data_IF_410724259034
#
_entry.id   IF_410724259034
#
_cell.length_a   1.000
_cell.length_b   1.000
_cell.length_c   1.000
_cell.angle_alpha   90.00
_cell.angle_beta   90.00
_cell.angle_gamma   90.00
#
_symmetry.space_group_name_H-M   'P 1'
#
loop_
_entity.id
_entity.type
_entity.pdbx_description
1 polymer ?
#
# COMPACT_ATOMS: atom_id res chain seq x y z
N UNK A 1 -11.55 11.81 9.95
CA UNK A 1 -10.41 10.79 8.59
C UNK A 1 -9.32 10.35 9.01
N UNK A 2 -8.90 9.65 8.91
CA UNK A 2 -7.62 8.92 9.22
C UNK A 2 -6.25 9.56 8.16
N UNK A 3 -5.47 9.67 8.85
CA UNK A 3 -4.58 10.53 7.86
C UNK A 3 -3.43 9.40 7.47
N UNK A 4 -2.60 9.48 6.21
CA UNK A 4 -1.46 8.41 5.69
C UNK A 4 -0.16 9.06 5.63
N UNK A 5 0.16 8.50 6.50
CA UNK A 5 2.00 8.79 6.73
C UNK A 5 2.51 7.78 5.54
N UNK A 6 3.75 8.69 5.15
CA UNK A 6 3.96 7.97 4.07
C UNK A 6 5.50 7.47 4.11
N UNK A 7 6.26 6.85 4.53
CA UNK A 7 8.14 6.52 4.96
C UNK A 7 8.33 6.05 3.86
N UNK A 8 9.58 6.08 3.88
CA UNK A 8 10.89 5.42 2.89
C UNK A 8 12.61 5.01 3.41
N UNK A 9 12.77 4.13 3.37
CA UNK A 9 14.08 4.01 3.27
C UNK A 9 15.01 4.90 2.98
N UNK A 10 16.24 4.70 3.36
CA UNK A 10 17.36 6.02 2.80
C UNK A 10 17.65 5.71 1.21
N UNK A 11 17.71 4.23 0.90
CA UNK A 11 17.99 3.75 -0.45
C UNK A 11 16.91 3.92 -1.70
N UNK A 12 15.24 4.40 -1.32
CA UNK A 12 14.92 4.41 -2.11
C UNK A 12 15.00 6.17 -2.72
N UNK A 13 15.33 6.27 -3.70
CA UNK A 13 14.99 7.41 -4.52
C UNK A 13 13.70 8.43 -4.63
N UNK A 14 13.99 9.39 -4.72
CA UNK A 14 13.45 10.30 -4.03
C UNK A 14 11.90 10.30 -6.08
N UNK A 15 12.51 9.95 -6.91
CA UNK A 15 11.75 9.48 -8.09
C UNK A 15 10.61 8.58 -7.92
N UNK A 16 11.20 7.23 -7.06
CA UNK A 16 10.25 5.97 -6.65
C UNK A 16 9.26 6.55 -5.48
N UNK A 17 9.87 7.02 -5.06
CA UNK A 17 9.45 8.03 -3.57
C UNK A 17 8.41 8.97 -3.79
N UNK A 18 8.09 9.54 -5.34
CA UNK A 18 7.45 10.15 -5.81
C UNK A 18 6.27 10.03 -6.80
N UNK A 19 6.85 8.49 -7.33
CA UNK A 19 5.53 7.80 -7.71
C UNK A 19 4.74 7.08 -7.34
N UNK A 20 5.10 6.34 -5.85
CA UNK A 20 4.14 5.98 -5.14
C UNK A 20 3.36 6.69 -4.49
N UNK A 21 3.77 8.15 -4.02
CA UNK A 21 3.48 9.47 -3.49
C UNK A 21 1.92 9.75 -4.07
N UNK A 22 2.55 9.98 -5.66
CA UNK A 22 1.60 9.90 -6.88
C UNK A 22 0.34 8.96 -7.15
N UNK A 23 0.24 8.01 -6.79
CA UNK A 23 -0.21 6.96 -7.21
C UNK A 23 -1.06 7.00 -5.40
N UNK A 24 -0.86 7.31 -4.05
CA UNK A 24 -1.22 6.98 -3.24
C UNK A 24 -2.56 8.47 -3.29
N UNK A 25 -2.01 9.50 -3.91
CA UNK A 25 -2.72 10.92 -3.88
C UNK A 25 -3.91 10.55 -5.35
N UNK A 26 -3.76 9.65 -6.32
CA UNK A 26 -4.56 9.16 -7.09
C UNK A 26 -5.82 8.61 -6.27
N UNK A 27 -5.46 7.86 -5.68
CA UNK A 27 -6.12 6.99 -5.27
C UNK A 27 -7.48 7.83 -3.83
N UNK A 28 -6.43 8.65 -3.22
CA UNK A 28 -7.43 9.68 -2.63
C UNK A 28 -8.23 10.30 -3.20
N UNK A 29 -7.70 10.89 -4.28
CA UNK A 29 -8.78 11.94 -5.31
C UNK A 29 -9.70 11.59 -5.58
N UNK A 30 -9.57 9.98 -6.20
CA UNK A 30 -10.89 9.23 -6.85
C UNK A 30 -11.82 8.88 -5.78
N UNK A 31 -11.45 8.26 -4.39
CA UNK A 31 -12.60 8.62 -3.01
C UNK A 31 -13.10 9.65 -3.18
N UNK A 32 -12.23 10.88 -2.80
CA UNK A 32 -12.78 12.35 -2.96
C UNK A 32 -14.06 12.41 -4.06
N UNK A 33 -13.67 12.84 -5.35
CA UNK A 33 -14.63 12.80 -6.23
C UNK A 33 -15.26 11.65 -6.19
N UNK A 34 -15.88 10.49 -5.89
CA UNK A 34 -17.14 9.62 -5.66
C UNK A 34 -17.63 10.60 -4.40
N UNK A 35 -17.21 10.73 -3.20
CA UNK A 35 -18.19 11.48 -2.15
C UNK A 35 -18.58 12.50 -2.70
N UNK A 36 -17.56 13.73 -3.58
CA UNK A 36 -18.99 14.74 -4.05
C UNK A 36 -19.80 14.57 -5.28
N UNK A 37 -19.58 13.56 -5.75
CA UNK A 37 -20.96 13.06 -6.57
C UNK A 37 -21.67 12.79 -5.92
N UNK A 38 -21.72 12.04 -4.79
CA UNK A 38 -22.65 11.67 -3.44
C UNK A 38 -23.04 13.07 -3.07
N UNK A 39 -22.92 14.35 -3.33
CA UNK A 39 -22.93 15.39 -2.56
C UNK A 39 -22.72 15.04 -0.78
N UNK A 40 -21.52 14.08 -0.90
CA UNK A 40 -21.07 13.95 0.84
C UNK A 40 -20.04 14.54 1.18
N UNK A 41 -19.51 15.73 2.15
CA UNK A 41 -18.63 16.73 1.61
C UNK A 41 -17.86 15.69 2.87
N UNK A 42 -16.94 14.75 2.38
CA UNK A 42 -15.65 13.99 3.16
C UNK A 42 -14.69 15.09 3.22
N UNK A 43 -14.48 15.40 4.35
CA UNK A 43 -12.71 15.96 4.72
C UNK A 43 -11.80 15.28 4.31
N UNK A 44 -10.82 15.84 2.77
CA UNK A 44 -9.69 15.21 2.37
C UNK A 44 -8.91 14.25 3.27
N UNK A 45 -8.32 12.90 3.60
CA UNK A 45 -7.44 12.70 4.49
C UNK A 45 -5.81 13.49 3.95
N UNK A 46 -5.35 13.57 5.23
CA UNK A 46 -3.61 14.33 4.58
C UNK A 46 -3.13 13.75 4.56
N UNK A 47 -2.57 13.41 3.56
CA UNK A 47 -1.46 12.50 3.12
C UNK A 47 0.40 13.12 3.34
N UNK A 48 0.95 12.44 4.31
CA UNK A 48 1.52 13.03 5.14
C UNK A 48 3.46 12.38 4.49
N UNK A 49 4.11 13.02 3.70
CA UNK A 49 5.47 12.30 3.18
C UNK A 49 6.13 12.65 4.38
N UNK A 50 6.90 11.99 4.95
CA UNK A 50 7.43 11.88 6.27
C UNK A 50 9.47 11.89 5.58
N UNK A 51 9.60 10.66 4.94
CA UNK A 51 10.86 10.60 4.21
C UNK A 51 11.35 9.72 4.75
N UNK A 52 12.52 9.30 5.11
CA UNK A 52 13.37 8.59 5.91
C UNK A 52 13.11 9.61 7.28
N UNK A 53 12.13 9.29 8.25
CA UNK A 53 12.08 9.55 9.12
C UNK A 53 13.05 9.38 10.58
N UNK A 54 12.79 10.24 11.52
CA UNK A 54 13.17 10.27 12.29
C UNK A 54 12.74 10.78 13.58
N UNK A 55 12.60 9.92 14.88
CA UNK A 55 12.13 11.20 16.41
C UNK A 55 13.01 11.96 16.81
N UNK A 56 13.59 13.06 16.50
CA UNK A 56 14.81 13.56 16.93
C UNK A 56 15.08 13.86 18.53
N UNK A 57 14.20 13.16 19.33
CA UNK A 57 13.83 13.47 20.91
C UNK A 57 14.22 11.37 21.17
N UNK A 58 14.29 10.96 20.03
CA UNK A 58 14.12 9.15 20.38
C UNK A 58 15.73 8.69 19.98
N UNK A 59 16.17 8.45 20.85
CA UNK A 59 17.57 8.01 20.80
C UNK A 59 18.00 6.46 19.65
N UNK A 60 18.45 6.52 18.78
CA UNK A 60 18.97 5.67 17.59
C UNK A 60 19.11 4.39 18.43
N UNK A 61 17.84 3.52 18.02
CA UNK A 61 18.44 2.31 18.10
C UNK A 61 16.69 1.53 19.37
N UNK A 62 16.53 3.06 19.32
CA UNK A 62 14.92 2.26 20.51
C UNK A 62 14.00 2.15 19.70
N UNK A 63 13.01 1.50 20.54
CA UNK A 63 11.58 1.14 19.56
C UNK A 63 11.13 2.21 19.00
N UNK A 64 10.68 2.19 17.60
CA UNK A 64 9.83 2.81 16.58
C UNK A 64 10.80 4.40 16.14
N UNK A 65 11.83 4.29 16.64
CA UNK A 65 12.91 5.55 16.68
C UNK A 65 12.74 6.05 14.75
N UNK A 66 12.97 5.49 14.00
CA UNK A 66 12.72 5.78 12.67
C UNK A 66 12.19 4.71 11.88
N UNK A 67 12.30 4.40 10.32
CA UNK A 67 11.77 3.29 9.82
C UNK A 67 12.69 2.52 9.55
N UNK A 68 14.27 2.75 10.23
CA UNK A 68 14.81 1.23 9.76
C UNK A 68 14.66 0.57 11.12
N UNK A 69 13.82 1.00 12.40
CA UNK A 69 13.21 0.24 13.26
C UNK A 69 12.45 -1.06 12.64
N UNK A 70 11.59 -0.59 12.07
CA UNK A 70 10.80 -1.36 11.40
C UNK A 70 11.44 -2.41 10.68
N UNK A 71 12.58 -1.84 9.67
CA UNK A 71 13.30 -2.74 8.42
C UNK A 71 14.17 -3.89 9.34
N UNK A 72 14.23 -3.05 10.59
CA UNK A 72 15.77 -4.06 11.01
C UNK A 72 15.03 -5.10 11.97
N UNK A 73 13.50 -4.82 12.56
CA UNK A 73 12.81 -5.98 13.36
C UNK A 73 11.65 -6.56 12.60
N UNK A 74 12.05 -6.74 10.62
CA UNK A 74 11.19 -7.27 9.75
C UNK A 74 12.38 -8.08 9.32
N UNK A 75 13.63 -8.03 9.25
CA UNK A 75 14.85 -8.47 8.41
C UNK A 75 14.78 -9.71 8.98
N UNK A 76 14.93 -10.74 8.22
CA UNK A 76 15.16 -11.77 8.06
C UNK A 76 17.40 -11.71 7.65
N UNK A 77 18.31 -11.95 8.73
CA UNK A 77 19.45 -11.90 8.26
C UNK A 77 20.13 -12.45 7.36
N UNK A 78 19.79 -13.97 6.97
CA UNK A 78 20.14 -14.89 6.72
C UNK A 78 19.68 -14.80 5.14
N UNK A 79 18.61 -14.01 4.89
CA UNK A 79 18.64 -13.94 3.26
C UNK A 79 18.43 -12.54 2.74
N UNK A 80 18.47 -11.49 3.76
CA UNK A 80 18.37 -9.91 3.48
C UNK A 80 16.84 -9.63 3.03
N UNK A 81 16.13 -10.27 3.51
CA UNK A 81 14.49 -10.25 2.54
C UNK A 81 13.81 -9.64 3.68
N UNK A 82 12.88 -8.90 3.75
CA UNK A 82 11.94 -8.40 4.88
C UNK A 82 10.73 -9.34 4.59
N UNK A 83 10.38 -9.61 6.14
CA UNK A 83 8.85 -9.96 6.12
C UNK A 83 7.98 -9.27 6.43
N UNK A 84 7.12 -8.91 5.62
CA UNK A 84 6.10 -8.17 5.38
C UNK A 84 5.13 -8.11 6.55
N UNK A 85 4.52 -9.27 6.90
CA UNK A 85 3.60 -9.67 7.84
C UNK A 85 4.36 -9.00 9.41
N UNK A 86 5.57 -9.35 9.61
CA UNK A 86 6.89 -8.78 10.97
C UNK A 86 6.85 -7.26 10.66
N UNK A 87 7.17 -6.80 9.20
CA UNK A 87 6.75 -5.61 9.38
C UNK A 87 5.13 -4.51 9.52
N UNK A 88 4.18 -5.00 9.11
CA UNK A 88 3.17 -4.71 9.62
C UNK A 88 2.84 -4.95 10.85
N UNK A 89 3.11 -6.03 11.43
CA UNK A 89 2.49 -6.08 12.77
C UNK A 89 3.60 -5.37 13.87
N UNK A 90 4.94 -4.84 13.23
CA UNK A 90 5.44 -3.81 14.05
C UNK A 90 4.66 -2.63 13.95
N UNK A 91 4.26 -2.11 13.07
CA UNK A 91 3.15 -0.95 13.13
C UNK A 91 2.36 -1.21 13.61
N UNK A 92 1.88 -2.21 13.87
CA UNK A 92 0.42 -2.25 14.66
C UNK A 92 0.49 -2.31 16.13
N UNK A 93 1.55 -2.33 16.47
CA UNK A 93 2.31 -2.40 18.09
C UNK A 93 2.86 -0.77 18.36
N UNK A 94 3.04 -0.02 17.61
CA UNK A 94 3.36 1.13 17.81
C UNK A 94 2.51 2.35 18.54
N UNK A 95 3.30 2.75 19.34
CA UNK A 95 2.49 4.03 20.56
C UNK A 95 1.66 4.54 19.91
N UNK A 96 1.87 5.08 18.50
CA UNK A 96 1.32 6.35 18.11
C UNK A 96 -0.01 5.65 17.27
N UNK A 97 0.15 4.66 16.45
CA UNK A 97 -0.92 3.83 16.46
C UNK A 97 -2.35 3.48 17.24
N UNK A 98 -2.02 3.37 18.58
CA UNK A 98 -2.75 3.24 19.86
C UNK A 98 -3.81 4.78 20.20
N UNK A 99 -2.65 6.03 20.16
CA UNK A 99 -3.13 7.05 20.13
C UNK A 99 -3.83 7.91 19.31
N UNK A 100 -4.04 7.52 18.19
CA UNK A 100 -4.59 8.02 17.08
C UNK A 100 -4.90 7.24 15.73
N UNK A 101 -5.42 6.46 15.51
CA UNK A 101 -5.46 5.69 14.36
C UNK A 101 -4.57 6.38 12.89
N UNK A 102 -4.00 5.81 11.98
CA UNK A 102 -3.94 5.97 10.77
C UNK A 102 -3.21 5.91 9.80
N UNK A 103 -3.55 5.27 8.61
CA UNK A 103 -2.91 4.75 7.90
C UNK A 103 -1.55 4.72 7.61
N UNK A 104 -0.43 3.69 7.19
CA UNK A 104 0.54 3.79 7.18
C UNK A 104 1.29 3.01 6.13
N UNK A 105 2.11 4.07 5.00
CA UNK A 105 2.50 3.51 3.23
C UNK A 105 4.27 3.88 3.54
N UNK A 106 5.01 2.33 3.86
CA UNK A 106 6.25 2.57 3.74
C UNK A 106 6.85 1.91 2.71
N UNK A 107 8.13 2.13 2.36
CA UNK A 107 8.50 2.52 0.68
C UNK A 107 9.80 1.65 1.19
N UNK A 108 10.38 0.72 0.69
CA UNK A 108 11.85 -0.18 1.37
C UNK A 108 12.22 -0.71 -0.14
N UNK A 109 13.42 -0.36 -0.15
CA UNK A 109 14.70 -1.22 -1.50
C UNK A 109 14.79 -1.98 -1.22
N UNK A 110 14.68 -3.01 0.36
CA UNK A 110 14.63 -4.32 0.24
C UNK A 110 14.19 -5.19 -0.37
N UNK A 111 14.12 -6.25 -0.91
CA UNK A 111 13.12 -7.67 -0.84
C UNK A 111 11.93 -8.01 -0.28
N UNK A 112 10.81 -8.31 -0.91
CA UNK A 112 10.02 -8.48 -0.06
C UNK A 112 9.34 -10.13 0.55
N UNK A 113 9.35 -10.69 0.95
CA UNK A 113 8.32 -11.96 1.07
C UNK A 113 6.92 -11.66 1.87
N UNK A 114 5.71 -12.24 1.89
CA UNK A 114 4.49 -12.20 2.62
C UNK A 114 4.56 -14.00 2.89
N UNK A 115 4.12 -14.20 4.63
CA UNK A 115 4.61 -15.44 4.42
C UNK A 115 3.61 -16.55 4.49
N UNK A 116 3.66 -17.67 3.98
CA UNK A 116 2.47 -18.65 3.95
C UNK A 116 2.00 -18.92 4.08
N UNK A 117 1.13 -18.51 5.24
CA UNK A 117 -0.07 -19.09 6.21
C UNK A 117 -0.76 -18.97 5.49
N UNK A 118 -1.50 -17.86 4.35
CA UNK A 118 -2.68 -17.55 3.64
C UNK A 118 -2.48 -18.44 2.37
N UNK A 119 -1.31 -19.00 2.29
CA UNK A 119 -0.68 -19.80 0.57
C UNK A 119 -0.31 -21.31 0.88
N UNK A 120 -1.13 -21.85 1.90
CA UNK A 120 -1.45 -23.48 1.11
C UNK A 120 -1.33 -23.98 0.19
N UNK A 121 0.23 -23.87 -0.43
CA UNK A 121 0.42 -24.45 -1.90
C UNK A 121 1.22 -23.98 -2.85
N UNK A 122 1.11 -21.84 -2.81
CA UNK A 122 1.96 -21.60 -3.16
C UNK A 122 3.59 -21.60 -2.97
N UNK A 123 4.42 -21.28 -3.82
CA UNK A 123 5.93 -20.73 -3.28
C UNK A 123 6.05 -19.38 -3.97
N UNK A 124 5.68 -18.23 -2.72
CA UNK A 124 5.97 -16.78 -2.61
C UNK A 124 7.24 -16.79 -2.68
N UNK A 125 7.94 -17.01 -3.80
CA UNK A 125 9.22 -16.58 -3.88
C UNK A 125 9.52 -14.95 -3.82
N UNK A 126 8.91 -14.20 -3.47
CA UNK A 126 8.90 -12.72 -3.18
C UNK A 126 7.34 -11.98 -3.40
N UNK A 127 7.25 -10.89 -2.68
CA UNK A 127 6.11 -10.06 -2.94
C UNK A 127 6.07 -8.59 -2.98
N UNK A 128 5.23 -8.00 -3.91
CA UNK A 128 5.73 -6.44 -4.32
C UNK A 128 5.34 -5.61 -3.00
N UNK A 129 4.23 -5.81 -2.50
CA UNK A 129 3.87 -5.27 -1.32
C UNK A 129 3.33 -6.31 -0.09
N UNK A 130 3.14 -5.78 0.80
CA UNK A 130 2.15 -6.58 2.15
C UNK A 130 1.01 -5.49 2.58
N UNK A 131 -0.25 -6.12 2.76
CA UNK A 131 -0.79 -5.14 3.40
C UNK A 131 -1.69 -5.71 4.49
N UNK A 132 -2.10 -4.84 5.12
CA UNK A 132 -2.92 -4.93 6.24
C UNK A 132 -4.28 -4.30 5.87
N UNK A 133 -5.51 -4.40 6.27
CA UNK A 133 -6.54 -3.50 6.06
C UNK A 133 -6.88 -3.20 7.27
N UNK A 134 -7.41 -1.48 6.92
CA UNK A 134 -7.34 -0.47 7.88
C UNK A 134 -6.18 0.08 8.74
N UNK A 135 -4.92 -0.46 8.32
CA UNK A 135 -3.76 -0.15 9.39
C UNK A 135 -2.57 0.11 8.00
N UNK A 136 -2.10 -0.91 7.24
CA UNK A 136 -1.09 -0.27 6.65
C UNK A 136 -0.60 -1.18 5.35
N UNK A 137 0.45 -0.59 4.76
CA UNK A 137 1.15 -1.19 3.38
C UNK A 137 2.50 -1.34 3.48
N UNK A 138 3.05 -2.00 3.29
CA UNK A 138 4.61 -1.91 2.67
C UNK A 138 4.91 -2.13 0.93
N UNK A 139 5.65 -1.47 0.15
CA UNK A 139 5.84 -1.35 -0.97
C UNK A 139 7.59 -1.62 -0.95
N UNK A 140 7.78 -2.99 -1.41
CA UNK A 140 9.05 -3.16 -2.22
C UNK A 140 9.30 -2.61 -3.78
N UNK A 141 9.96 -1.73 -4.07
CA UNK A 141 10.76 -1.07 -4.95
C UNK A 141 11.54 -1.89 -5.43
N UNK A 142 12.26 -3.17 -5.11
CA UNK A 142 13.54 -3.93 -5.23
C UNK A 142 13.60 -4.99 -6.81
N UNK A 143 12.43 -5.57 -6.97
CA UNK A 143 11.98 -6.00 -7.92
C UNK A 143 11.54 -5.46 -9.14
N UNK A 144 10.57 -4.10 -8.65
CA UNK A 144 10.29 -2.88 -9.63
C UNK A 144 11.67 -2.41 -10.50
N UNK A 145 12.55 -2.58 -9.69
CA UNK A 145 13.82 -1.63 -10.80
C UNK A 145 14.15 -2.38 -11.68
N UNK A 146 13.82 -3.70 -12.04
CA UNK A 146 13.83 -4.53 -13.06
C UNK A 146 13.22 -3.32 -14.28
N UNK A 147 12.32 -3.17 -14.16
CA UNK A 147 11.61 -2.42 -15.03
C UNK A 147 12.64 -0.76 -15.60
N UNK A 148 13.58 -1.34 -16.63
CA UNK A 148 14.90 -0.28 -16.90
C UNK A 148 14.04 1.28 -18.05
N UNK A 149 12.89 1.42 -17.94
CA UNK A 149 12.77 2.67 -18.16
C UNK A 149 12.02 3.27 -17.32
N UNK A 150 12.79 4.63 -16.78
CA UNK A 150 11.82 5.26 -15.68
C UNK A 150 10.68 5.32 -15.35
N UNK A 151 9.94 5.77 -16.40
CA UNK A 151 8.48 6.37 -16.70
C UNK A 151 7.42 5.00 -16.38
N UNK A 152 8.20 3.68 -17.72
CA UNK A 152 7.24 2.76 -16.89
C UNK A 152 7.50 2.50 -15.61
N UNK A 153 8.67 2.67 -14.67
CA UNK A 153 8.94 2.07 -12.96
C UNK A 153 8.15 2.89 -12.55
N UNK A 154 7.88 4.36 -12.70
CA UNK A 154 6.91 5.20 -12.11
C UNK A 154 5.77 4.96 -12.30
N UNK A 155 5.53 4.33 -13.80
CA UNK A 155 4.43 3.91 -13.95
C UNK A 155 3.30 2.84 -12.56
N UNK A 156 4.37 1.54 -13.01
CA UNK A 156 4.26 0.37 -12.45
C UNK A 156 4.06 0.63 -10.60
N UNK A 157 4.97 1.51 -9.81
CA UNK A 157 5.07 2.24 -8.69
C UNK A 157 3.82 2.39 -8.74
N UNK A 158 2.98 3.76 -9.19
CA UNK A 158 1.92 4.49 -8.89
C UNK A 158 0.73 3.50 -9.13
N UNK A 159 0.94 2.79 -9.91
CA UNK A 159 -0.40 1.53 -9.74
C UNK A 159 -0.25 0.41 -8.70
N UNK A 160 1.03 0.05 -8.25
CA UNK A 160 1.35 -0.41 -7.20
C UNK A 160 0.55 -0.01 -5.45
N UNK A 161 0.99 1.25 -5.75
CA UNK A 161 0.82 2.02 -4.26
C UNK A 161 -1.10 2.38 -4.46
N UNK A 162 -2.12 2.88 -5.58
CA UNK A 162 -2.82 2.72 -5.45
C UNK A 162 -3.87 1.12 -4.76
N UNK A 163 -2.90 0.16 -5.90
CA UNK A 163 -3.54 -1.50 -5.33
C UNK A 163 -3.29 -1.40 -3.79
N UNK A 164 -2.25 -1.13 -3.14
CA UNK A 164 -2.04 -1.49 -1.51
C UNK A 164 -3.17 -0.75 -1.17
N UNK A 165 -3.19 0.69 -1.32
CA UNK A 165 -4.06 1.67 -0.59
C UNK A 165 -5.61 1.29 -0.58
N UNK A 166 -5.97 0.12 -1.87
CA UNK A 166 -7.49 -0.37 -1.91
C UNK A 166 -7.44 -1.67 -1.24
N UNK A 167 -5.96 -2.25 -0.68
CA UNK A 167 -6.72 -3.21 0.12
C UNK A 167 -6.44 -2.43 1.55
N UNK A 168 -5.87 -1.54 1.81
CA UNK A 168 -6.51 -0.87 3.06
C UNK A 168 -6.97 -0.35 3.46
N UNK A 169 -8.32 0.30 2.43
CA UNK A 169 -9.20 1.02 1.95
C UNK A 169 -10.52 -0.24 2.11
N UNK A 170 -10.16 -1.37 2.17
CA UNK A 170 -11.08 -2.69 2.08
C UNK A 170 -11.83 -2.81 0.33
N UNK A 171 -11.03 -2.56 -0.73
CA UNK A 171 -11.73 -2.06 -1.78
C UNK A 171 -12.07 -3.36 -2.43
N UNK A 172 -11.91 -4.32 -2.07
CA UNK A 172 -12.62 -5.67 -2.24
C UNK A 172 -12.74 -6.65 -1.35
N UNK A 173 -13.99 -6.14 -0.61
CA UNK A 173 -14.11 -6.96 0.92
C UNK A 173 -14.25 -8.25 0.41
N UNK A 174 -14.57 -9.33 1.40
CA UNK A 174 -14.29 -10.78 1.24
C UNK A 174 -16.07 -11.42 0.96
N UNK A 175 -15.84 -12.32 0.11
CA UNK A 175 -17.28 -12.81 -0.88
C UNK A 175 -17.78 -12.10 -1.29
N UNK A 176 -17.49 -11.56 -2.34
CA UNK A 176 -17.85 -10.63 -3.62
C UNK A 176 -17.72 -11.43 -4.80
N UNK A 177 -18.41 -11.48 -5.58
CA UNK A 177 -19.01 -12.82 -6.71
C UNK A 177 -17.34 -11.79 -7.54
N UNK A 178 -17.09 -11.06 -8.22
CA UNK A 178 -16.15 -10.70 -8.94
C UNK A 178 -14.86 -10.20 -8.45
N UNK A 179 -14.71 -11.15 -7.29
CA UNK A 179 -13.61 -11.45 -6.35
C UNK A 179 -13.17 -12.51 -6.48
N UNK A 180 -11.77 -12.89 -6.40
CA UNK A 180 -10.91 -14.01 -6.32
C UNK A 180 -10.17 -14.25 -5.28
N UNK A 181 -9.62 -14.95 -4.39
CA UNK A 181 -8.42 -15.07 -3.22
C UNK A 181 -7.05 -15.50 -3.67
N UNK A 182 -6.44 -14.14 -3.81
CA UNK A 182 -4.88 -14.78 -4.40
C UNK A 182 -3.85 -14.14 -3.82
N UNK A 183 -3.16 -15.23 -3.02
CA UNK A 183 -2.04 -14.86 -1.90
C UNK A 183 -2.10 -14.28 -0.68
N UNK A 184 -3.50 -14.53 -0.27
CA UNK A 184 -4.32 -14.22 0.85
C UNK A 184 -5.19 -12.93 1.09
N UNK A 185 -5.51 -12.35 -0.31
CA UNK A 185 -6.16 -11.03 -0.34
C UNK A 185 -6.55 -11.11 -1.01
N UNK A 186 -7.91 -10.65 -1.38
CA UNK A 186 -8.87 -10.70 -2.31
C UNK A 186 -8.57 -9.63 -3.11
N UNK A 187 -9.15 -10.02 -4.58
CA UNK A 187 -8.59 -8.93 -5.93
C UNK A 187 -9.64 -8.96 -6.75
N UNK A 188 -9.56 -7.98 -7.37
CA UNK A 188 -10.70 -7.66 -8.27
C UNK A 188 -10.75 -8.31 -9.41
N UNK A 189 -11.55 -9.03 -10.16
CA UNK A 189 -11.45 -9.92 -11.49
C UNK A 189 -12.03 -9.02 -12.63
N UNK A 190 -12.18 -7.56 -12.56
CA UNK A 190 -12.16 -6.94 -13.51
C UNK A 190 -11.02 -6.22 -13.92
N UNK A 191 -11.30 -6.23 -15.52
CA UNK A 191 -10.13 -6.23 -16.69
C UNK A 191 -9.75 -4.56 -16.67
N UNK A 192 -10.54 -3.76 -15.83
CA UNK A 192 -10.00 -2.14 -15.81
C UNK A 192 -9.56 -1.82 -14.60
N UNK A 193 -9.86 -2.65 -13.46
CA UNK A 193 -9.42 -2.38 -12.76
C UNK A 193 -8.34 -2.52 -11.83
N UNK A 194 -7.62 -1.45 -10.50
CA UNK A 194 -6.53 -0.77 -10.49
C UNK A 194 -6.58 -2.62 -9.02
N UNK A 195 -7.66 -3.30 -8.66
CA UNK A 195 -7.15 -4.11 -7.61
C UNK A 195 -6.95 -5.25 -8.37
N UNK A 196 -6.84 -5.78 -9.71
CA UNK A 196 -6.08 -6.87 -9.86
C UNK A 196 -5.19 -7.44 -9.79
N UNK A 197 -4.89 -8.50 -9.47
CA UNK A 197 -3.55 -9.60 -8.75
C UNK A 197 -2.45 -9.45 -10.17
N UNK A 198 -1.52 -9.04 -9.68
CA UNK A 198 -0.63 -8.48 -10.83
C UNK A 198 0.73 -10.14 -9.99
N UNK A 199 0.86 -10.78 -10.25
CA UNK A 199 2.03 -12.02 -10.24
C UNK A 199 3.12 -11.80 -10.57
N UNK A 200 3.54 -10.90 -11.36
CA UNK A 200 4.93 -10.91 -11.98
C UNK A 200 5.15 -9.32 -12.10
N UNK A 201 6.50 -8.99 -12.12
CA UNK A 201 6.93 -7.21 -12.36
C UNK A 201 6.19 -6.95 -13.97
N UNK A 202 6.18 -8.06 -14.57
CA UNK A 202 5.69 -7.70 -16.35
C UNK A 202 4.40 -7.88 -16.32
N UNK A 203 3.39 -8.54 -15.51
CA UNK A 203 2.26 -8.05 -15.17
C UNK A 203 1.83 -6.79 -15.03
N UNK A 204 2.70 -6.35 -13.69
CA UNK A 204 2.25 -5.12 -12.64
C UNK A 204 2.45 -4.22 -14.20
N UNK A 205 3.87 -4.24 -14.89
CA UNK A 205 3.90 -3.36 -15.67
C UNK A 205 2.31 -2.97 -16.88
N UNK A 206 2.53 -4.24 -17.54
CA UNK A 206 1.48 -4.87 -18.44
C UNK A 206 -0.49 -3.79 -17.72
N UNK A 207 -0.52 -4.19 -16.58
CA UNK A 207 -1.75 -3.67 -16.29
C UNK A 207 -1.76 -2.13 -15.85
N UNK A 208 -0.51 -1.66 -15.49
CA UNK A 208 -0.45 -0.10 -15.28
C UNK A 208 -0.11 0.46 -16.56
N UNK A 209 -0.14 0.04 -17.93
CA UNK A 209 0.32 0.52 -19.33
C UNK A 209 -1.60 0.48 -19.39
N UNK A 210 -2.25 -0.68 -19.07
CA UNK A 210 -3.93 -0.49 -19.93
C UNK A 210 -4.37 0.08 -18.98
N UNK A 211 -4.07 0.61 -17.64
CA UNK A 211 -4.83 1.60 -16.82
C UNK A 211 -4.62 2.45 -16.94
N UNK A 212 -3.27 3.61 -17.41
CA UNK A 212 -3.02 4.57 -18.22
C UNK A 212 -3.58 5.06 -19.30
N UNK A 213 -3.99 4.08 -20.32
CA UNK A 213 -4.91 4.74 -21.35
C UNK A 213 -6.28 5.00 -21.00
N UNK A 214 -7.15 4.64 -19.86
CA UNK A 214 -8.19 4.77 -19.29
C UNK A 214 -8.49 5.71 -18.33
N UNK A 215 -7.50 6.51 -17.75
CA UNK A 215 -7.42 6.92 -16.44
C UNK A 215 -7.11 5.75 -14.80
N UNK A 216 -6.12 5.64 -14.82
CA UNK A 216 -5.92 4.15 -13.29
C UNK A 216 -7.13 4.63 -12.55
N UNK A 217 -8.32 3.60 -12.55
CA UNK A 217 -9.65 3.94 -11.53
C UNK A 217 -9.93 2.51 -10.89
N UNK A 218 -10.35 2.50 -9.44
CA UNK A 218 -11.38 1.12 -9.23
C UNK A 218 -12.66 0.93 -10.03
N UNK A 219 -13.00 0.07 -10.45
CA UNK A 219 -13.97 -0.11 -10.96
C UNK A 219 -15.22 0.22 -10.27
N UNK A 220 -16.53 0.37 -10.83
CA UNK A 220 -17.47 0.96 -9.52
C UNK A 220 -17.63 0.54 -8.27
N UNK A 221 -17.82 -1.33 -8.15
CA UNK A 221 -17.79 -2.12 -7.43
C UNK A 221 -16.92 -1.73 -5.93
N UNK A 222 -15.53 -1.14 -6.51
CA UNK A 222 -14.49 -1.43 -5.66
C UNK A 222 -14.88 0.46 -5.42
N UNK A 223 -15.05 1.22 -6.26
CA UNK A 223 -14.83 2.72 -5.99
C UNK A 223 -16.09 2.47 -4.83
N UNK A 224 -17.41 2.10 -4.80
CA UNK A 224 -18.41 2.08 -3.30
C UNK A 224 -17.70 1.24 -2.67
N UNK A 225 -17.27 0.16 -2.24
CA UNK A 225 -16.48 -0.28 -1.31
C UNK A 225 -15.59 0.64 -0.55
N UNK A 226 -14.51 0.88 -1.18
CA UNK A 226 -13.54 2.22 -0.82
C UNK A 226 -14.39 3.43 -0.31
N UNK A 227 -15.78 3.94 -0.64
CA UNK A 227 -16.77 4.84 -0.36
C UNK A 227 -17.38 4.07 1.11
N UNK A 228 -17.65 3.24 1.00
CA UNK A 228 -18.37 2.78 2.49
C UNK A 228 -17.23 2.42 3.33
N UNK A 229 -16.06 2.17 3.60
CA UNK A 229 -14.84 1.86 3.71
C UNK A 229 -14.58 3.55 4.42
N UNK A 230 -14.48 4.21 3.85
CA UNK A 230 -14.30 6.06 4.07
C UNK A 230 -15.51 6.37 5.06
N UNK A 231 -17.00 6.55 4.70
CA UNK A 231 -17.79 6.60 5.76
C UNK A 231 -17.65 6.40 6.71
N UNK A 232 -17.43 4.73 7.03
CA UNK A 232 -17.09 4.24 8.40
C UNK A 232 -16.39 4.92 9.29
N UNK A 233 -15.07 5.46 8.46
CA UNK A 233 -13.72 5.83 9.53
C UNK A 233 -13.85 7.34 9.57
N UNK A 234 -15.14 8.21 8.43
CA UNK A 234 -15.11 9.15 8.73
C UNK A 234 -16.13 9.67 10.19
N UNK A 235 -16.85 9.04 10.45
CA UNK A 235 -17.94 9.24 11.53
C UNK A 235 -17.66 9.08 12.98
N UNK A 236 -16.73 7.52 12.87
CA UNK A 236 -16.21 7.09 14.23
C UNK A 236 -15.19 8.21 14.55
N UNK A 237 -15.66 9.01 15.80
CA UNK A 237 -14.91 9.29 16.60
C UNK A 237 -13.52 9.02 17.12
N UNK A 238 -12.50 9.03 17.21
CA UNK A 238 -11.42 8.52 18.01
C UNK A 238 -11.65 8.48 19.33
#
# INVERSE_FOLDING_TARGET
>A
MKSISVQWTPEVTMTEARAVIDGAAGALEHAFLLAADTGIGLTRPHLRPLGTWHIPSVDKGSPYWSTLYYVEQSLDEASGVIDGRRFIETIRQEPWQQMGAHYDLAIIHHDLHDVPERMAGEDPSFALSATEPNLAAVISVNRVRQIRRSAERKLALARLAMHSLGHIMEAVPAGRENAELSWGDWHCLNDACVMRHAPTVEALLDFAHAEDEYDPSYCDDCSDAIFEHLLANHFIPN
#
